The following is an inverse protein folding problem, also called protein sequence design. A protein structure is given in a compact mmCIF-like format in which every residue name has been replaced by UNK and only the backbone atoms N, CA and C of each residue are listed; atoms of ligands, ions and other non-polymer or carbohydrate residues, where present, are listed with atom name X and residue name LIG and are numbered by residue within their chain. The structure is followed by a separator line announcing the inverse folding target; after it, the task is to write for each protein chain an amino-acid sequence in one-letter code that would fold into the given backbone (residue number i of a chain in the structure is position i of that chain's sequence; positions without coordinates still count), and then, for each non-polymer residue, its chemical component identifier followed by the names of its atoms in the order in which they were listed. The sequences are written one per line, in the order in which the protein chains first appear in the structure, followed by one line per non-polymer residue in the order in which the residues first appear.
data_IF_395238499863
#
_entry.id   IF_395238499863
#
_cell.length_a   1.000
_cell.length_b   1.000
_cell.length_c   1.000
_cell.angle_alpha   90.00
_cell.angle_beta   90.00
_cell.angle_gamma   90.00
#
_symmetry.space_group_name_H-M   'P 1'
#
loop_
_entity.id
_entity.type
_entity.pdbx_description
1 polymer ?
#
# COMPACT_ATOMS: atom_id res chain seq x y z
N UNK A 1 -45.05 -27.54 -65.99
CA UNK A 1 -45.88 -28.11 -64.88
C UNK A 1 -44.63 -28.68 -63.95
N UNK A 2 -44.19 -28.12 -62.80
CA UNK A 2 -43.91 -28.62 -62.06
C UNK A 2 -43.65 -27.35 -60.81
N UNK A 3 -44.00 -27.62 -59.24
CA UNK A 3 -43.89 -26.92 -57.94
C UNK A 3 -42.92 -26.49 -57.62
N UNK A 4 -42.99 -24.85 -56.76
CA UNK A 4 -42.53 -24.30 -55.68
C UNK A 4 -41.75 -25.65 -54.81
N UNK A 5 -40.74 -24.87 -54.25
CA UNK A 5 -40.32 -24.89 -53.16
C UNK A 5 -39.77 -23.68 -52.95
N UNK A 6 -40.04 -22.94 -52.12
CA UNK A 6 -39.43 -21.76 -51.25
C UNK A 6 -38.63 -22.09 -50.39
N UNK A 7 -37.58 -21.39 -50.21
CA UNK A 7 -36.47 -21.00 -49.39
C UNK A 7 -37.02 -20.36 -47.90
N UNK A 8 -37.65 -21.10 -46.92
CA UNK A 8 -37.23 -20.47 -45.50
C UNK A 8 -37.02 -21.21 -44.21
N UNK A 9 -35.40 -21.86 -44.21
CA UNK A 9 -35.28 -22.61 -43.54
C UNK A 9 -33.63 -22.42 -43.74
N UNK A 10 -32.52 -21.32 -43.58
CA UNK A 10 -31.42 -21.78 -43.84
C UNK A 10 -30.79 -20.57 -42.84
N UNK A 11 -31.77 -19.63 -41.88
CA UNK A 11 -31.82 -18.82 -40.68
C UNK A 11 -32.18 -18.67 -39.42
N UNK A 12 -32.24 -20.15 -39.10
CA UNK A 12 -32.52 -20.67 -37.74
C UNK A 12 -31.44 -21.74 -37.37
N UNK A 13 -30.17 -21.57 -37.61
CA UNK A 13 -28.98 -22.34 -37.37
C UNK A 13 -27.68 -21.70 -36.69
N UNK A 14 -27.56 -20.86 -37.35
CA UNK A 14 -26.80 -19.63 -36.74
C UNK A 14 -26.65 -18.72 -35.51
N UNK A 15 -28.10 -18.39 -35.45
CA UNK A 15 -28.73 -18.02 -33.72
C UNK A 15 -28.39 -19.01 -32.41
N UNK A 16 -27.94 -20.35 -32.42
CA UNK A 16 -28.07 -21.44 -31.43
C UNK A 16 -26.69 -21.87 -30.89
N UNK A 17 -25.38 -21.06 -31.15
CA UNK A 17 -24.09 -21.27 -31.41
C UNK A 17 -23.39 -20.37 -30.28
N UNK A 18 -24.41 -19.04 -29.72
CA UNK A 18 -23.29 -17.98 -29.55
C UNK A 18 -23.96 -17.42 -28.06
N UNK A 19 -24.22 -18.80 -26.74
CA UNK A 19 -24.64 -18.50 -25.75
C UNK A 19 -24.68 -19.63 -24.49
N UNK A 20 -23.08 -19.96 -24.75
CA UNK A 20 -22.46 -21.15 -23.96
C UNK A 20 -21.04 -20.07 -23.78
N UNK A 21 -21.38 -19.01 -23.58
CA UNK A 21 -20.38 -18.68 -22.84
C UNK A 21 -20.63 -19.03 -21.40
N UNK A 22 -20.07 -19.65 -20.83
CA UNK A 22 -19.95 -20.19 -19.30
C UNK A 22 -19.63 -19.17 -18.85
N UNK A 23 -20.60 -18.70 -17.99
CA UNK A 23 -20.87 -18.18 -16.93
C UNK A 23 -19.63 -18.85 -16.05
N UNK A 24 -18.34 -18.28 -15.85
CA UNK A 24 -17.67 -19.04 -15.09
C UNK A 24 -17.95 -18.05 -14.03
N UNK A 25 -17.96 -19.05 -12.53
CA UNK A 25 -18.39 -18.49 -11.50
C UNK A 25 -18.38 -17.32 -11.00
N UNK A 26 -19.33 -16.21 -10.89
CA UNK A 26 -19.56 -15.23 -10.67
C UNK A 26 -18.74 -15.54 -9.02
N UNK A 27 -17.23 -14.65 -9.46
CA UNK A 27 -16.21 -14.82 -8.28
C UNK A 27 -16.93 -14.63 -7.05
N UNK A 28 -16.65 -16.03 -6.11
CA UNK A 28 -17.79 -15.55 -4.77
C UNK A 28 -16.90 -15.00 -4.21
N UNK A 29 -17.71 -14.08 -3.35
CA UNK A 29 -17.42 -12.56 -3.11
C UNK A 29 -16.13 -13.02 -2.37
N UNK A 30 -15.01 -11.60 -2.75
CA UNK A 30 -13.65 -12.20 -1.78
C UNK A 30 -14.23 -12.24 -0.34
N UNK A 31 -13.86 -13.50 -0.06
CA UNK A 31 -14.08 -14.00 1.09
C UNK A 31 -12.80 -14.57 1.86
N UNK A 32 -12.34 -13.52 3.06
CA UNK A 32 -11.17 -13.59 3.40
C UNK A 32 -11.04 -15.11 4.06
N UNK A 33 -9.75 -15.85 3.31
CA UNK A 33 -9.21 -17.14 3.73
C UNK A 33 -8.86 -16.79 5.05
N UNK A 34 -8.66 -18.63 5.54
CA UNK A 34 -7.90 -18.33 6.85
C UNK A 34 -6.67 -18.34 6.73
N UNK A 35 -5.55 -17.86 7.93
CA UNK A 35 -4.50 -17.23 7.49
C UNK A 35 -3.56 -18.66 7.82
N UNK A 36 -2.85 -18.62 6.57
CA UNK A 36 -1.92 -19.22 5.93
C UNK A 36 -0.50 -19.24 6.90
N UNK A 37 0.02 -20.54 7.16
CA UNK A 37 1.49 -20.05 7.76
C UNK A 37 2.73 -19.95 6.47
N UNK A 38 3.64 -19.00 6.63
CA UNK A 38 4.72 -19.19 5.97
C UNK A 38 5.98 -20.02 6.12
N UNK A 39 6.11 -20.88 5.72
CA UNK A 39 6.72 -22.37 6.25
C UNK A 39 8.32 -21.93 6.62
N UNK A 40 8.82 -21.90 7.63
CA UNK A 40 10.49 -21.67 7.85
C UNK A 40 11.04 -20.15 8.07
N UNK A 41 9.33 -18.99 8.28
CA UNK A 41 10.18 -17.92 8.84
C UNK A 41 10.70 -18.05 9.90
N UNK A 42 11.75 -17.52 10.48
CA UNK A 42 12.42 -17.15 11.75
C UNK A 42 11.36 -16.98 12.68
N UNK A 43 11.73 -17.03 14.31
CA UNK A 43 10.88 -16.65 15.10
C UNK A 43 10.68 -15.58 15.64
N UNK A 44 12.13 -14.27 15.08
CA UNK A 44 12.68 -13.47 14.98
C UNK A 44 12.05 -12.38 14.34
N UNK A 45 11.77 -12.43 13.32
CA UNK A 45 11.18 -11.92 12.20
C UNK A 45 10.43 -11.00 12.96
N UNK A 46 10.26 -9.45 12.00
CA UNK A 46 8.87 -8.63 12.12
C UNK A 46 8.89 -7.68 11.27
N UNK A 47 7.51 -6.83 11.39
CA UNK A 47 6.87 -5.78 10.18
C UNK A 47 6.91 -6.51 8.42
N UNK A 48 6.35 -7.49 8.54
CA UNK A 48 6.25 -8.22 7.65
C UNK A 48 5.42 -6.64 6.33
N UNK A 49 5.97 -6.30 5.11
CA UNK A 49 5.65 -6.16 4.01
C UNK A 49 5.27 -6.64 2.77
N UNK A 50 3.93 -6.82 1.93
CA UNK A 50 3.66 -7.13 1.26
C UNK A 50 3.11 -6.49 -0.04
N UNK A 51 3.18 -7.43 -0.91
CA UNK A 51 2.78 -6.59 -2.37
C UNK A 51 2.62 -7.91 -3.16
N UNK A 52 1.60 -7.39 -3.85
CA UNK A 52 0.71 -8.32 -4.94
C UNK A 52 1.09 -8.60 -6.15
N UNK A 53 1.11 -9.04 -7.27
CA UNK A 53 1.05 -9.37 -8.44
C UNK A 53 0.83 -10.67 -8.95
N UNK A 54 -0.54 -10.47 -9.90
CA UNK A 54 -1.55 -11.00 -10.93
C UNK A 54 -1.76 -12.45 -9.66
N UNK A 55 -1.83 -13.10 -9.61
CA UNK A 55 -1.85 -15.07 -8.57
C UNK A 55 -0.91 -14.81 -7.70
N UNK A 56 0.41 -13.99 -7.71
CA UNK A 56 1.51 -13.83 -6.45
C UNK A 56 1.38 -13.23 -5.56
N UNK A 57 1.92 -13.24 -4.85
CA UNK A 57 2.17 -12.82 -3.44
C UNK A 57 3.65 -12.21 -2.91
N UNK A 58 4.05 -11.45 -2.19
CA UNK A 58 5.36 -11.14 -2.29
C UNK A 58 5.55 -10.74 -0.99
N UNK A 59 6.86 -11.12 -0.34
CA UNK A 59 6.57 -10.82 1.32
C UNK A 59 8.08 -10.64 1.59
N UNK A 60 8.15 -9.41 2.20
CA UNK A 60 9.49 -9.64 2.70
C UNK A 60 9.00 -8.86 4.23
N UNK A 61 10.24 -9.92 4.94
CA UNK A 61 10.27 -9.73 6.50
C UNK A 61 11.97 -9.32 6.96
N UNK A 62 11.65 -8.70 8.54
CA UNK A 62 13.00 -8.08 9.08
C UNK A 62 13.46 -9.17 10.11
N UNK A 63 14.56 -10.02 9.76
CA UNK A 63 15.35 -10.97 11.07
C UNK A 63 15.86 -9.96 11.96
N UNK A 64 15.56 -9.63 12.87
CA UNK A 64 16.11 -8.78 13.71
C UNK A 64 17.62 -9.24 14.68
N UNK A 65 17.82 -10.68 14.64
CA UNK A 65 19.00 -11.15 15.36
C UNK A 65 20.24 -11.23 14.10
N UNK A 66 19.87 -11.39 12.95
CA UNK A 66 20.88 -10.85 12.26
C UNK A 66 20.82 -9.82 11.20
N UNK A 67 19.80 -8.73 11.12
CA UNK A 67 19.93 -8.12 10.45
C UNK A 67 19.40 -7.63 9.34
N UNK A 68 18.68 -9.11 9.17
CA UNK A 68 18.94 -9.49 7.33
C UNK A 68 17.34 -9.12 6.65
N UNK A 69 17.00 -8.94 5.61
CA UNK A 69 15.63 -9.12 5.28
C UNK A 69 15.61 -10.22 4.37
N UNK A 70 14.57 -10.66 4.73
CA UNK A 70 14.56 -12.40 4.41
C UNK A 70 13.03 -12.47 3.05
N UNK A 71 13.05 -12.55 2.47
CA UNK A 71 11.85 -12.70 0.95
C UNK A 71 11.08 -14.03 0.62
N UNK A 72 9.65 -14.20 1.02
CA UNK A 72 8.70 -15.28 0.59
C UNK A 72 8.37 -14.87 -0.48
N UNK A 73 7.92 -16.10 -1.27
CA UNK A 73 7.34 -15.60 -2.49
C UNK A 73 5.62 -16.62 -2.15
N UNK A 74 4.44 -16.40 -2.41
CA UNK A 74 3.58 -17.39 -2.51
C UNK A 74 2.68 -17.13 -3.98
N UNK A 75 2.35 -18.16 -4.17
CA UNK A 75 1.18 -18.49 -5.13
C UNK A 75 -0.45 -18.49 -4.49
N UNK A 76 -1.66 -18.14 -5.37
CA UNK A 76 -2.68 -17.70 -4.58
C UNK A 76 -3.61 -18.93 -5.86
N UNK A 77 -4.37 -19.35 -5.14
CA UNK A 77 -5.01 -20.64 -5.88
C UNK A 77 -6.51 -19.71 -6.11
N UNK A 78 -7.21 -20.09 -6.44
CA UNK A 78 -8.54 -19.56 -6.96
C UNK A 78 -9.45 -19.29 -6.12
N UNK A 79 -9.19 -20.18 -4.70
CA UNK A 79 -10.03 -20.16 -3.50
C UNK A 79 -9.25 -19.62 -2.18
N UNK A 80 -8.48 -18.45 -3.02
CA UNK A 80 -7.43 -17.39 -2.24
C UNK A 80 -6.87 -18.54 -1.24
N UNK A 81 -6.64 -19.50 -1.16
CA UNK A 81 -5.62 -19.97 -0.67
C UNK A 81 -3.88 -19.65 -1.04
N UNK A 82 -2.99 -19.51 0.13
CA UNK A 82 -1.74 -19.18 -0.53
C UNK A 82 -0.69 -20.17 -0.13
N UNK A 83 -0.27 -20.95 -1.42
CA UNK A 83 1.04 -21.52 -1.33
C UNK A 83 2.66 -20.87 -1.20
N UNK A 84 3.13 -20.71 0.35
CA UNK A 84 3.96 -20.00 0.21
C UNK A 84 5.32 -21.09 -0.16
N UNK A 85 6.89 -20.48 -0.57
CA UNK A 85 7.96 -20.66 -0.35
C UNK A 85 8.11 -20.50 1.03
N UNK A 86 9.46 -21.09 0.77
CA UNK A 86 10.66 -20.84 1.83
C UNK A 86 11.16 -19.09 2.36
N UNK A 87 10.78 -18.78 2.96
CA UNK A 87 12.10 -17.57 2.78
C UNK A 87 13.67 -17.63 2.75
N UNK A 88 13.87 -16.47 1.62
CA UNK A 88 15.66 -16.39 1.24
C UNK A 88 15.95 -15.06 1.94
N UNK A 89 17.27 -14.89 2.01
CA UNK A 89 17.80 -13.41 2.13
C UNK A 89 18.08 -12.72 0.98
N UNK A 90 17.49 -11.74 0.92
CA UNK A 90 17.87 -10.68 -0.27
C UNK A 90 18.80 -9.66 0.05
N UNK A 91 18.73 -9.10 1.39
CA UNK A 91 19.89 -8.00 1.64
C UNK A 91 20.24 -8.46 3.36
N UNK A 92 21.61 -7.89 3.80
CA UNK A 92 22.09 -7.97 4.74
C UNK A 92 22.00 -6.46 5.20
N UNK A 93 22.34 -6.21 6.75
CA UNK A 93 22.80 -4.79 7.43
C UNK A 93 21.82 -4.15 7.73
N UNK A 94 20.51 -4.36 7.36
CA UNK A 94 19.08 -3.59 7.23
C UNK A 94 18.94 -2.64 8.69
N UNK A 95 18.20 -1.79 8.61
CA UNK A 95 17.63 -0.79 9.71
C UNK A 95 16.83 -0.15 9.45
N UNK A 96 15.72 -0.35 10.34
CA UNK A 96 14.13 -0.61 10.73
C UNK A 96 13.35 0.62 9.81
N UNK A 97 13.98 0.67 8.34
CA UNK A 97 13.26 0.97 7.14
C UNK A 97 13.12 0.06 5.89
N UNK A 98 12.09 -0.47 5.46
CA UNK A 98 12.30 -1.48 4.24
C UNK A 98 10.44 -1.19 3.00
N UNK A 99 10.20 -1.40 2.71
CA UNK A 99 8.92 -1.93 1.72
C UNK A 99 9.38 -2.24 0.33
N UNK A 100 8.47 -2.89 -0.26
CA UNK A 100 8.17 -3.62 -1.41
C UNK A 100 6.52 -3.44 -2.24
N UNK A 101 7.02 -3.30 -3.75
CA UNK A 101 6.64 -2.63 -4.04
C UNK A 101 6.21 -4.27 -5.66
N UNK A 102 5.02 -4.53 -6.50
CA UNK A 102 5.38 -5.45 -7.72
C UNK A 102 4.59 -4.78 -8.73
N UNK A 103 4.97 -4.97 -9.75
CA UNK A 103 4.39 -4.66 -10.84
C UNK A 103 3.56 -5.14 -12.12
N UNK A 104 2.85 -5.49 -13.01
CA UNK A 104 1.70 -6.16 -13.79
C UNK A 104 3.14 -6.91 -14.65
N UNK A 105 4.03 -6.46 -14.83
CA UNK A 105 4.97 -7.45 -15.40
C UNK A 105 5.80 -8.49 -15.11
N UNK A 106 5.68 -8.30 -13.25
CA UNK A 106 6.23 -9.25 -12.50
C UNK A 106 7.39 -8.99 -11.98
N UNK A 107 7.77 -7.63 -12.30
CA UNK A 107 8.93 -7.53 -11.44
C UNK A 107 8.12 -6.82 -10.20
N UNK A 108 9.68 -7.11 -9.38
CA UNK A 108 9.80 -7.07 -7.63
C UNK A 108 10.27 -5.86 -7.39
N UNK A 109 10.35 -4.94 -6.31
CA UNK A 109 11.24 -3.96 -6.41
C UNK A 109 11.03 -3.64 -4.77
N UNK A 110 12.44 -3.85 -3.91
CA UNK A 110 12.13 -3.92 -2.76
C UNK A 110 13.39 -2.38 -2.49
N UNK A 111 12.92 -1.55 -1.58
CA UNK A 111 13.61 -0.23 -1.51
C UNK A 111 14.20 -1.05 0.23
N UNK A 112 15.14 -0.36 1.09
CA UNK A 112 15.55 -0.90 2.50
C UNK A 112 16.93 0.00 2.39
N UNK A 113 16.63 0.51 3.86
CA UNK A 113 17.74 1.40 4.93
C UNK A 113 18.53 0.38 5.64
N UNK A 114 20.13 0.81 5.95
CA UNK A 114 20.93 -0.14 6.29
C UNK A 114 21.44 0.66 7.46
N UNK A 115 22.91 0.15 8.21
CA UNK A 115 22.75 0.13 9.46
C UNK A 115 24.07 1.89 9.47
N UNK A 116 25.06 1.56 7.84
CA UNK A 116 25.89 2.48 6.97
C UNK A 116 25.36 3.70 6.80
N UNK A 117 23.79 3.93 6.86
CA UNK A 117 23.80 4.95 6.91
C UNK A 117 23.13 5.69 5.51
N UNK A 118 22.64 4.50 4.81
CA UNK A 118 21.93 4.33 3.25
C UNK A 118 20.50 4.17 2.47
N UNK A 119 20.02 4.30 1.92
CA UNK A 119 18.86 3.83 1.25
C UNK A 119 19.48 3.19 0.02
N UNK A 120 19.31 1.53 -0.12
CA UNK A 120 19.18 0.70 -0.93
C UNK A 120 18.16 0.27 -1.67
N UNK A 121 18.01 0.12 -3.52
CA UNK A 121 17.14 -0.44 -4.06
C UNK A 121 17.36 -2.01 -4.87
N UNK A 122 17.00 -3.12 -4.98
CA UNK A 122 17.14 -3.98 -5.45
C UNK A 122 15.63 -4.43 -6.16
N UNK A 123 15.73 -5.39 -7.28
CA UNK A 123 15.11 -5.28 -8.22
C UNK A 123 15.16 -6.94 -8.67
N UNK A 124 13.81 -7.80 -8.94
CA UNK A 124 13.84 -8.87 -9.39
C UNK A 124 13.02 -9.16 -10.62
N UNK A 125 13.52 -9.30 -11.80
CA UNK A 125 12.63 -9.01 -13.27
C UNK A 125 11.53 -9.99 -12.98
N UNK A 126 11.76 -11.51 -12.26
CA UNK A 126 10.83 -12.52 -13.12
C UNK A 126 10.69 -13.22 -11.62
N UNK A 127 9.40 -12.01 -11.74
CA UNK A 127 8.21 -12.65 -10.41
C UNK A 127 8.84 -13.08 -8.78
N UNK A 128 10.23 -12.73 -8.90
CA UNK A 128 10.99 -12.62 -7.57
C UNK A 128 11.74 -14.17 -7.62
N UNK A 129 11.66 -14.75 -8.75
CA UNK A 129 12.47 -16.16 -9.01
C UNK A 129 13.70 -16.33 -8.30
N UNK A 130 14.04 -16.93 -7.81
CA UNK A 130 15.50 -17.15 -6.82
C UNK A 130 16.98 -16.51 -7.86
N UNK A 131 17.64 -16.31 -6.81
CA UNK A 131 19.25 -16.00 -7.87
C UNK A 131 18.95 -14.80 -8.27
N UNK A 132 17.89 -14.08 -9.01
CA UNK A 132 17.23 -13.04 -10.40
C UNK A 132 17.12 -11.48 -9.43
N UNK A 133 17.79 -11.14 -8.16
CA UNK A 133 18.09 -10.00 -7.46
C UNK A 133 18.79 -9.19 -8.21
N UNK A 134 19.05 -8.02 -8.06
CA UNK A 134 19.76 -7.12 -8.60
C UNK A 134 20.88 -6.97 -7.59
N UNK A 135 21.97 -6.19 -8.20
CA UNK A 135 22.97 -6.12 -7.41
C UNK A 135 22.20 -4.98 -6.34
N UNK A 136 22.68 -4.36 -5.38
CA UNK A 136 21.75 -3.16 -4.70
C UNK A 136 22.08 -2.13 -4.88
N UNK A 137 21.78 -0.94 -6.09
CA UNK A 137 21.84 0.61 -6.04
C UNK A 137 21.40 1.37 -5.18
N UNK A 138 22.65 2.26 -4.64
CA UNK A 138 22.41 3.70 -3.79
C UNK A 138 21.64 4.38 -4.01
N UNK A 139 20.28 4.59 -3.44
CA UNK A 139 18.66 5.50 -3.88
C UNK A 139 19.81 6.73 -3.24
N UNK A 140 20.14 6.88 -1.49
CA UNK A 140 20.64 8.06 -1.17
C UNK A 140 21.57 7.56 0.42
N UNK A 141 22.58 8.75 0.42
CA UNK A 141 23.72 8.51 1.82
C UNK A 141 22.50 9.33 2.75
N UNK A 142 22.23 8.86 4.05
CA UNK A 142 21.23 9.99 4.98
C UNK A 142 22.65 10.29 5.95
N UNK A 143 22.12 11.60 6.83
CA UNK A 143 23.14 11.91 7.53
C UNK A 143 23.12 11.26 8.89
N UNK A 144 21.63 10.59 9.52
CA UNK A 144 21.70 9.47 10.54
C UNK A 144 21.13 8.30 10.47
N UNK A 145 19.59 8.66 10.02
CA UNK A 145 18.86 7.50 9.53
C UNK A 145 17.76 7.95 9.01
N UNK A 146 17.20 6.74 7.90
CA UNK A 146 15.13 6.72 8.04
C UNK A 146 14.37 6.46 9.07
N UNK A 147 13.32 7.42 8.71
CA UNK A 147 12.19 6.99 10.21
C UNK A 147 11.25 6.06 9.78
N UNK A 148 11.41 5.29 8.69
CA UNK A 148 10.44 4.42 7.75
C UNK A 148 10.70 5.04 6.41
N UNK A 149 10.74 3.90 5.17
CA UNK A 149 9.89 4.61 3.42
C UNK A 149 9.03 3.57 3.56
N UNK A 150 8.25 4.43 1.83
CA UNK A 150 7.74 3.63 1.00
C UNK A 150 8.57 3.36 -0.24
N UNK A 151 7.82 2.49 -1.13
CA UNK A 151 7.87 2.32 -2.33
C UNK A 151 7.22 1.90 -3.45
N UNK A 152 6.91 2.89 -4.37
CA UNK A 152 5.41 2.72 -5.21
C UNK A 152 6.25 2.75 -6.66
N UNK A 153 5.18 2.20 -7.83
CA UNK A 153 5.42 2.20 -9.15
C UNK A 153 4.64 3.15 -9.89
N UNK A 154 5.43 4.45 -10.93
CA UNK A 154 4.28 4.96 -11.93
C UNK A 154 3.74 4.14 -13.00
N UNK A 155 2.96 4.43 -13.73
CA UNK A 155 2.29 3.27 -14.61
C UNK A 155 3.07 3.14 -15.68
N UNK A 156 4.82 3.73 -15.76
CA UNK A 156 5.68 2.95 -17.06
C UNK A 156 6.68 2.56 -15.65
N UNK A 157 5.83 2.08 -15.10
CA UNK A 157 6.89 1.44 -13.89
C UNK A 157 7.96 1.34 -12.96
N UNK A 158 8.13 2.51 -13.43
CA UNK A 158 9.28 3.96 -12.79
C UNK A 158 9.44 3.44 -11.06
N UNK A 159 10.23 3.43 -10.34
CA UNK A 159 10.37 3.29 -9.23
C UNK A 159 10.69 4.58 -8.02
N UNK A 160 9.86 4.74 -7.68
CA UNK A 160 9.56 6.01 -6.24
C UNK A 160 10.08 5.36 -5.12
N UNK A 161 10.98 6.40 -4.59
CA UNK A 161 11.43 6.27 -2.65
C UNK A 161 10.91 7.62 -2.19
N UNK A 162 9.48 7.16 -1.45
CA UNK A 162 10.27 7.95 -0.19
C UNK A 162 10.65 7.85 1.27
N UNK A 163 11.18 8.82 1.87
CA UNK A 163 10.91 8.62 3.40
C UNK A 163 11.39 10.07 4.13
N UNK A 164 11.02 9.90 5.35
CA UNK A 164 11.49 10.34 6.59
C UNK A 164 13.21 10.40 6.97
N UNK A 165 13.92 11.08 6.98
CA UNK A 165 15.10 11.18 7.62
C UNK A 165 15.50 11.61 9.14
N UNK A 166 16.14 11.31 9.73
CA UNK A 166 16.71 11.94 11.37
C UNK A 166 15.76 12.61 12.14
N UNK A 167 16.28 12.74 12.89
CA UNK A 167 15.57 13.16 14.41
C UNK A 167 16.26 15.24 14.67
N UNK A 168 15.11 15.65 15.47
CA UNK A 168 15.63 16.88 15.83
C UNK A 168 16.06 17.92 14.47
N UNK A 169 15.63 17.17 12.95
CA UNK A 169 16.02 18.62 11.88
C UNK A 169 15.63 17.69 10.72
N UNK A 170 14.47 17.03 11.30
CA UNK A 170 14.31 15.82 10.05
C UNK A 170 13.40 16.42 8.59
N UNK A 171 13.51 15.71 7.87
CA UNK A 171 13.35 16.27 6.07
C UNK A 171 12.64 14.99 5.66
N UNK A 172 11.40 15.72 4.77
CA UNK A 172 10.70 14.69 4.34
C UNK A 172 11.19 14.81 2.82
N UNK A 173 11.64 13.29 2.39
CA UNK A 173 12.01 13.52 0.47
C UNK A 173 11.49 12.48 -0.14
N UNK A 174 11.66 12.40 -1.12
CA UNK A 174 11.29 11.43 -2.42
C UNK A 174 12.32 11.12 -2.95
N UNK A 175 13.19 10.04 -4.08
CA UNK A 175 13.95 9.58 -4.66
C UNK A 175 12.90 9.23 -6.40
N UNK A 176 13.15 9.49 -7.25
CA UNK A 176 12.92 8.03 -8.42
C UNK A 176 14.01 7.89 -9.47
N UNK A 177 13.82 6.94 -10.00
CA UNK A 177 15.38 6.15 -10.53
C UNK A 177 15.01 6.57 -12.21
N UNK A 178 15.88 7.81 -12.74
CA UNK A 178 16.15 8.20 -14.17
C UNK A 178 15.71 7.60 -15.17
N UNK A 179 15.29 7.88 -16.46
CA UNK A 179 15.45 7.08 -17.51
C UNK A 179 17.05 6.44 -18.04
N UNK A 180 17.98 7.43 -17.52
CA UNK A 180 19.19 6.85 -17.66
C UNK A 180 19.87 6.11 -16.34
N UNK A 181 19.04 5.82 -15.63
CA UNK A 181 19.88 5.38 -14.67
C UNK A 181 19.83 6.19 -13.38
N UNK A 182 20.70 5.65 -12.69
CA UNK A 182 20.92 6.47 -11.44
C UNK A 182 19.38 6.98 -10.65
N UNK A 183 19.62 7.54 -9.59
CA UNK A 183 18.43 7.79 -8.44
C UNK A 183 18.59 9.68 -8.30
N UNK A 184 17.56 10.25 -8.46
CA UNK A 184 17.40 11.81 -8.64
C UNK A 184 16.46 11.48 -6.77
N UNK A 185 17.15 12.81 -5.82
CA UNK A 185 16.13 13.07 -4.85
C UNK A 185 15.82 13.99 -4.50
N UNK A 186 14.27 14.94 -4.30
CA UNK A 186 13.58 16.08 -3.95
C UNK A 186 13.52 16.05 -2.48
N UNK A 187 14.06 17.34 -1.71
CA UNK A 187 13.23 17.10 -0.67
C UNK A 187 11.61 18.03 -1.35
N UNK A 188 10.84 16.92 -0.23
CA UNK A 188 9.26 17.35 -0.22
C UNK A 188 8.56 17.92 0.59
N UNK A 189 9.18 18.06 1.70
CA UNK A 189 9.05 18.94 2.93
C UNK A 189 10.11 19.40 4.01
N UNK A 190 10.03 21.05 4.28
CA UNK A 190 11.41 21.25 5.16
C UNK A 190 11.72 20.90 6.40
N UNK A 191 12.42 21.46 7.25
CA UNK A 191 12.68 21.26 8.38
C UNK A 191 11.36 20.67 9.62
N UNK A 192 11.36 20.00 10.20
CA UNK A 192 10.45 19.61 11.43
C UNK A 192 11.28 18.45 12.58
N UNK A 193 10.74 18.97 13.57
CA UNK A 193 11.23 17.34 14.87
C UNK A 193 11.49 16.30 13.75
N UNK A 194 9.99 15.34 13.53
CA UNK A 194 10.27 14.19 13.45
C UNK A 194 9.15 14.12 11.72
N UNK A 195 9.63 13.42 11.09
CA UNK A 195 8.51 12.86 9.25
C UNK A 195 8.99 11.53 9.66
N UNK A 196 7.85 10.68 9.97
CA UNK A 196 7.50 9.54 9.90
C UNK A 196 6.50 8.41 9.17
N UNK A 197 6.61 7.32 9.14
CA UNK A 197 5.28 6.51 8.35
C UNK A 197 4.77 7.28 6.93
N UNK A 198 6.39 7.47 5.74
CA UNK A 198 5.88 8.06 4.39
C UNK A 198 4.91 7.07 3.79
N UNK A 199 3.72 7.53 3.27
CA UNK A 199 3.03 6.66 2.48
C UNK A 199 3.14 7.53 0.97
N UNK A 200 2.97 6.24 0.41
CA UNK A 200 3.65 7.16 -1.34
C UNK A 200 2.91 6.72 -2.24
N UNK A 201 1.90 7.32 -3.46
CA UNK A 201 1.60 6.82 -4.34
C UNK A 201 2.03 7.99 -5.35
N UNK A 202 1.90 7.04 -6.98
CA UNK A 202 2.37 7.95 -8.06
C UNK A 202 1.30 7.64 -8.89
N UNK A 203 0.66 8.86 -9.15
CA UNK A 203 -0.28 9.11 -10.58
C UNK A 203 0.67 8.99 -11.86
N UNK A 204 -0.13 8.82 -13.27
CA UNK A 204 1.02 9.23 -14.58
C UNK A 204 2.17 8.20 -14.62
N UNK A 205 3.15 9.07 -15.92
CA UNK A 205 4.29 8.12 -16.15
C UNK A 205 4.98 8.97 -16.61
N UNK A 206 6.48 8.42 -16.53
CA UNK A 206 7.43 9.31 -16.95
C UNK A 206 7.45 10.55 -16.34
N UNK A 207 7.82 11.77 -17.68
CA UNK A 207 7.49 13.45 -17.23
C UNK A 207 6.02 13.65 -16.59
N UNK A 208 5.05 12.83 -16.84
CA UNK A 208 3.81 13.14 -16.31
C UNK A 208 3.64 12.80 -15.39
N UNK A 209 4.06 11.85 -14.20
CA UNK A 209 3.85 11.49 -12.98
C UNK A 209 3.68 12.25 -12.62
N UNK A 210 2.88 12.38 -11.22
CA UNK A 210 2.89 13.42 -10.26
C UNK A 210 3.12 12.05 -8.75
N UNK A 211 3.28 13.05 -7.81
CA UNK A 211 3.92 12.09 -6.98
C UNK A 211 2.72 12.54 -5.61
N UNK A 212 2.46 11.92 -4.93
CA UNK A 212 2.03 11.97 -3.61
C UNK A 212 2.97 11.74 -2.52
N UNK A 213 2.85 12.25 -1.08
CA UNK A 213 3.18 11.50 -0.38
C UNK A 213 2.27 12.11 1.18
N UNK A 214 2.44 11.21 1.74
CA UNK A 214 1.26 11.69 3.30
C UNK A 214 2.20 11.00 4.35
N UNK A 215 2.98 12.00 5.18
CA UNK A 215 3.46 11.35 6.20
C UNK A 215 3.37 11.97 7.60
N UNK A 216 3.30 11.22 8.79
CA UNK A 216 3.30 11.60 10.28
C UNK A 216 4.37 12.81 10.24
N UNK A 217 4.00 13.62 10.99
CA UNK A 217 4.74 15.39 11.10
C UNK A 217 5.16 15.26 12.72
N UNK A 218 5.94 15.79 13.31
CA UNK A 218 5.93 16.74 14.34
C UNK A 218 6.62 17.57 14.52
N UNK A 219 5.93 18.96 14.43
CA UNK A 219 6.41 20.55 14.11
C UNK A 219 7.49 20.68 14.82
N UNK A 220 7.51 21.30 16.08
CA UNK A 220 8.70 21.25 17.09
C UNK A 220 8.47 20.68 18.30
N UNK A 221 9.54 20.79 19.55
CA UNK A 221 9.82 19.30 20.61
C UNK A 221 8.31 20.04 21.37
N UNK A 222 7.82 18.88 21.36
CA UNK A 222 6.33 19.18 22.37
C UNK A 222 5.02 19.30 21.60
N UNK A 223 5.11 19.90 20.28
CA UNK A 223 3.51 19.56 19.32
C UNK A 223 2.66 18.27 19.12
N UNK A 224 2.01 18.61 19.07
CA UNK A 224 1.15 17.60 18.82
C UNK A 224 1.69 16.77 16.86
N UNK A 225 1.22 15.20 16.86
CA UNK A 225 1.69 14.78 16.09
C UNK A 225 0.69 15.04 14.79
N UNK A 226 0.55 15.51 13.72
CA UNK A 226 0.09 16.34 12.37
C UNK A 226 -0.16 14.89 10.92
N UNK A 227 -0.95 14.67 10.28
CA UNK A 227 -0.99 14.31 9.18
C UNK A 227 -0.36 15.54 7.92
N UNK A 228 0.66 15.31 7.32
CA UNK A 228 0.90 16.23 5.84
C UNK A 228 0.80 15.50 4.76
N UNK A 229 -0.12 16.34 3.95
CA UNK A 229 -0.14 15.71 2.38
C UNK A 229 0.92 16.60 1.71
N UNK A 230 1.63 15.69 0.94
CA UNK A 230 2.15 16.79 -0.09
C UNK A 230 2.08 16.27 -1.34
N UNK A 231 2.28 16.92 -2.50
CA UNK A 231 2.10 16.56 -3.67
C UNK A 231 2.59 17.71 -4.65
N UNK A 232 3.04 16.83 -6.16
CA UNK A 232 3.66 17.65 -7.10
C UNK A 232 4.30 16.76 -8.53
N UNK A 233 4.64 17.49 -8.95
CA UNK A 233 5.78 16.67 -10.46
C UNK A 233 6.33 16.37 -10.26
N UNK A 234 6.92 15.07 -11.05
CA UNK A 234 7.92 14.21 -10.76
C UNK A 234 9.62 15.16 -10.24
N UNK A 235 9.52 16.11 -11.38
CA UNK A 235 10.93 16.96 -11.37
C UNK A 235 10.44 18.38 -11.10
N UNK A 236 9.52 18.83 -10.20
CA UNK A 236 9.08 19.71 -10.16
C UNK A 236 8.65 20.02 -8.34
N UNK A 237 8.18 21.45 -7.72
CA UNK A 237 8.32 21.63 -6.30
C UNK A 237 6.87 20.97 -5.93
N UNK A 238 6.63 20.81 -5.11
CA UNK A 238 5.46 20.04 -3.83
C UNK A 238 4.73 21.18 -3.29
N UNK A 239 3.65 20.91 -3.61
CA UNK A 239 2.61 21.70 -2.86
C UNK A 239 2.53 20.74 -1.53
N UNK A 240 2.96 21.31 -0.37
CA UNK A 240 2.66 20.55 1.11
C UNK A 240 1.40 21.53 1.42
N UNK A 241 0.49 20.51 2.88
CA UNK A 241 -0.52 20.72 3.35
C UNK A 241 -0.72 20.05 4.46
N UNK A 242 -1.15 20.52 6.03
CA UNK A 242 -1.20 19.95 6.68
C UNK A 242 -2.62 19.24 6.68
N UNK A 243 -2.98 17.78 6.58
CA UNK A 243 -4.19 17.39 5.91
C UNK A 243 -5.04 16.93 7.30
N UNK A 244 -4.21 16.18 8.63
CA UNK A 244 -5.38 16.51 9.57
C UNK A 244 -5.73 17.90 10.14
N UNK A 245 -4.61 18.88 10.10
CA UNK A 245 -5.07 20.41 10.26
C UNK A 245 -6.66 20.88 9.45
N UNK A 246 -6.59 20.32 8.13
CA UNK A 246 -7.69 20.73 7.27
C UNK A 246 -9.38 19.77 8.20
N UNK A 247 -9.00 19.11 9.21
CA UNK A 247 -10.34 18.18 9.69
C UNK A 247 -10.55 19.32 11.14
N UNK A 248 -9.41 19.60 11.48
CA UNK A 248 -9.45 20.22 12.83
C UNK A 248 -9.01 19.17 14.14
N UNK A 249 -8.32 18.01 13.62
CA UNK A 249 -7.92 16.87 14.27
C UNK A 249 -6.28 17.19 14.80
N UNK A 250 -6.00 16.78 15.76
CA UNK A 250 -5.13 16.61 16.63
C UNK A 250 -4.56 14.73 16.66
N UNK A 251 -3.64 14.68 16.00
CA UNK A 251 -3.10 13.54 15.82
C UNK A 251 -2.44 13.10 16.89
N UNK A 252 -2.36 11.84 17.52
CA UNK A 252 -1.30 11.31 18.92
C UNK A 252 -0.62 10.05 18.33
N UNK A 253 -0.94 9.46 17.25
CA UNK A 253 -0.42 8.24 16.18
C UNK A 253 -1.39 8.19 15.26
N UNK A 254 -0.89 8.51 14.17
CA UNK A 254 -1.74 7.92 12.85
C UNK A 254 -1.34 7.43 11.80
N UNK A 255 -0.13 6.59 11.37
CA UNK A 255 0.80 5.95 10.44
C UNK A 255 -0.34 6.13 8.94
N UNK A 256 -0.25 7.10 8.65
CA UNK A 256 -0.96 7.34 7.12
C UNK A 256 -0.99 6.17 6.23
N UNK A 257 -1.84 5.74 5.54
CA UNK A 257 -1.95 5.00 4.31
C UNK A 257 -2.52 5.53 2.91
N UNK A 258 -1.70 5.41 2.37
CA UNK A 258 -2.46 5.71 0.96
C UNK A 258 -2.92 4.01 -0.22
N UNK A 259 -3.69 4.48 -1.17
CA UNK A 259 -3.95 3.75 -2.45
C UNK A 259 -4.40 4.21 -3.56
N UNK A 260 -3.50 3.68 -4.56
CA UNK A 260 -4.02 4.36 -5.53
C UNK A 260 -5.28 3.42 -6.89
N UNK A 261 -6.28 3.51 -6.82
CA UNK A 261 -6.86 2.95 -7.78
C UNK A 261 -6.44 3.36 -9.65
N UNK A 262 -5.68 2.42 -9.79
CA UNK A 262 -4.95 3.04 -11.24
C UNK A 262 -6.42 2.88 -12.48
N UNK A 263 -7.15 2.04 -11.95
CA UNK A 263 -8.40 2.30 -13.17
C UNK A 263 -9.13 3.74 -12.94
N UNK A 264 -9.54 4.17 -12.19
CA UNK A 264 -10.07 5.39 -11.95
C UNK A 264 -9.35 6.24 -11.74
N UNK A 265 -8.17 6.61 -11.40
CA UNK A 265 -7.25 7.45 -10.93
C UNK A 265 -7.52 7.93 -9.87
N UNK A 266 -8.53 7.36 -8.56
CA UNK A 266 -8.43 7.91 -7.59
C UNK A 266 -7.82 7.69 -6.69
N UNK A 267 -7.18 8.30 -5.53
CA UNK A 267 -6.69 8.24 -4.60
C UNK A 267 -7.14 8.38 -2.84
N UNK A 268 -6.92 6.87 -2.69
CA UNK A 268 -7.82 6.89 -1.35
C UNK A 268 -6.68 7.68 -0.53
N UNK A 269 -6.95 7.73 0.84
CA UNK A 269 -6.09 8.09 2.32
C UNK A 269 -7.11 7.71 3.70
N UNK A 270 -6.18 6.80 4.60
CA UNK A 270 -6.61 6.48 5.81
C UNK A 270 -5.56 7.05 6.74
N UNK A 271 -5.75 7.32 8.32
CA UNK A 271 -5.13 7.63 9.05
C UNK A 271 -5.94 7.47 10.48
N UNK A 272 -5.51 7.48 11.40
CA UNK A 272 -5.97 7.16 12.85
C UNK A 272 -5.93 8.86 13.52
N UNK A 273 -6.96 8.85 14.26
CA UNK A 273 -6.87 10.17 15.47
C UNK A 273 -7.63 9.28 16.76
N UNK A 274 -7.15 9.82 18.19
CA UNK A 274 -7.86 9.73 19.45
C UNK A 274 -5.96 9.51 20.74
N UNK A 275 -6.99 9.03 21.56
CA UNK A 275 -5.97 8.83 22.83
C UNK A 275 -6.37 7.72 23.19
N UNK A 276 -5.34 6.98 23.61
CA UNK A 276 -5.33 5.75 24.80
C UNK A 276 -6.24 4.93 24.01
N UNK A 277 -7.58 4.86 23.85
CA UNK A 277 -8.76 3.66 23.76
C UNK A 277 -9.77 4.56 22.62
N UNK A 278 -9.67 5.45 22.40
CA UNK A 278 -11.03 6.09 21.82
C UNK A 278 -9.99 6.92 20.09
N UNK A 279 -10.21 5.23 19.66
CA UNK A 279 -9.70 6.09 18.11
C UNK A 279 -10.59 6.05 16.83
N UNK A 280 -10.27 7.41 16.35
CA UNK A 280 -11.39 7.43 15.35
C UNK A 280 -10.34 7.18 14.04
N UNK A 281 -11.29 6.43 12.79
CA UNK A 281 -10.49 6.05 11.80
C UNK A 281 -11.05 7.50 10.86
N UNK A 282 -10.14 8.01 10.19
CA UNK A 282 -10.33 9.19 9.59
C UNK A 282 -10.10 8.44 8.03
N UNK A 283 -10.81 8.61 6.76
CA UNK A 283 -10.96 7.81 5.63
C UNK A 283 -11.29 9.24 4.58
N UNK A 284 -10.75 9.57 3.61
CA UNK A 284 -10.81 10.85 2.87
C UNK A 284 -10.24 9.91 1.13
N UNK A 285 -10.72 10.72 0.11
CA UNK A 285 -10.37 10.49 -1.15
C UNK A 285 -10.27 11.70 -1.82
N UNK A 286 -9.63 11.46 -3.09
CA UNK A 286 -9.46 12.39 -3.94
C UNK A 286 -9.51 11.82 -5.11
N UNK A 287 -10.45 12.24 -6.59
CA UNK A 287 -10.82 12.10 -8.05
C UNK A 287 -10.02 12.99 -9.26
N UNK A 288 -9.12 14.12 -8.57
CA UNK A 288 -8.73 15.09 -9.46
C UNK A 288 -7.31 15.12 -8.76
N UNK A 289 -6.52 13.92 -8.71
CA UNK A 289 -5.47 13.75 -8.63
C UNK A 289 -4.63 14.31 -7.32
N UNK A 290 -5.64 14.54 -6.31
CA UNK A 290 -4.65 14.86 -4.80
C UNK A 290 -5.13 16.80 -5.09
N UNK A 291 -6.03 17.13 -6.12
CA UNK A 291 -6.28 18.55 -5.65
C UNK A 291 -7.34 19.04 -4.52
N UNK A 292 -8.02 18.25 -4.89
CA UNK A 292 -8.80 17.98 -3.58
C UNK A 292 -9.67 17.22 -3.18
N UNK A 293 -9.96 16.75 -1.39
CA UNK A 293 -10.35 15.72 -1.02
C UNK A 293 -11.66 16.41 -0.37
N UNK A 294 -12.32 14.81 -0.44
CA UNK A 294 -13.60 14.44 0.28
C UNK A 294 -13.39 14.80 1.44
N UNK A 295 -14.43 15.60 2.50
CA UNK A 295 -14.54 15.82 3.47
C UNK A 295 -14.06 14.22 4.68
N UNK A 296 -13.72 14.75 5.02
CA UNK A 296 -12.99 13.08 6.01
C UNK A 296 -14.34 12.34 6.72
N UNK A 297 -14.67 11.11 5.76
CA UNK A 297 -15.69 10.25 7.07
C UNK A 297 -14.65 9.89 8.35
N UNK A 298 -15.59 9.85 9.34
CA UNK A 298 -15.06 9.69 10.71
C UNK A 298 -16.26 8.31 10.70
N UNK A 299 -15.60 7.10 10.99
CA UNK A 299 -16.10 5.72 10.96
C UNK A 299 -15.81 4.92 12.67
N UNK A 300 -16.84 5.18 13.43
CA UNK A 300 -16.55 4.87 14.64
C UNK A 300 -17.02 3.06 14.34
N UNK A 301 -15.68 1.85 14.32
CA UNK A 301 -15.62 1.01 14.45
C UNK A 301 -16.30 0.35 15.51
N UNK A 302 -17.39 0.15 15.81
CA UNK A 302 -18.03 0.01 16.70
C UNK A 302 -17.70 0.41 18.47
N UNK A 303 -18.39 0.09 19.35
CA UNK A 303 -17.79 0.85 20.81
C UNK A 303 -16.92 0.13 21.41
N UNK A 304 -16.60 -1.25 21.42
CA UNK A 304 -15.90 -1.80 22.30
C UNK A 304 -14.66 -2.36 21.57
N UNK A 305 -14.44 -1.56 20.49
CA UNK A 305 -13.06 -1.61 19.43
C UNK A 305 -12.26 -0.63 19.39
N UNK A 306 -10.81 -1.34 19.33
CA UNK A 306 -9.86 -0.17 19.30
C UNK A 306 -9.32 -0.35 18.25
N UNK A 307 -9.12 0.69 17.09
CA UNK A 307 -7.87 0.06 16.43
C UNK A 307 -6.43 0.83 16.76
N UNK A 308 -5.43 -0.04 15.95
CA UNK A 308 -4.40 0.02 17.08
C UNK A 308 -2.65 0.49 16.27
N UNK A 309 -2.56 0.54 15.36
CA UNK A 309 -1.31 0.87 14.67
C UNK A 309 -1.56 1.22 13.74
N UNK A 310 -2.09 0.54 12.09
CA UNK A 310 -2.25 0.87 11.00
C UNK A 310 -3.20 -0.09 10.05
N UNK A 311 -3.70 0.71 9.12
CA UNK A 311 -4.80 0.20 8.18
C UNK A 311 -4.41 0.35 6.67
N UNK A 312 -3.45 -0.66 6.22
CA UNK A 312 -3.37 -1.55 5.37
C UNK A 312 -4.53 -1.42 4.10
N UNK A 313 -3.89 -0.64 2.94
CA UNK A 313 -5.70 -0.40 2.35
C UNK A 313 -4.56 -1.15 0.49
N UNK A 314 -5.93 -1.22 0.03
CA UNK A 314 -5.38 -1.31 -1.47
C UNK A 314 -6.70 -1.00 -2.06
N UNK A 315 -6.44 -0.53 -3.68
CA UNK A 315 -7.42 -0.06 -4.30
C UNK A 315 -8.06 -0.81 -5.39
N UNK A 316 -8.59 -0.85 -6.34
CA UNK A 316 -9.10 -1.30 -7.44
C UNK A 316 -10.83 -1.09 -7.80
N UNK A 317 -11.02 -1.29 -8.89
CA UNK A 317 -12.13 -1.84 -9.49
C UNK A 317 -13.59 -0.86 -9.28
N UNK A 318 -12.76 0.82 -8.60
CA UNK A 318 -13.33 1.88 -8.15
C UNK A 318 -13.57 1.46 -6.57
N UNK A 319 -13.00 0.78 -5.69
CA UNK A 319 -13.16 0.24 -4.79
C UNK A 319 -11.75 0.75 -3.54
N UNK A 320 -11.65 0.66 -2.14
CA UNK A 320 -11.13 0.78 -1.65
C UNK A 320 -11.14 -0.17 -0.50
N UNK A 321 -10.27 -1.02 -0.31
CA UNK A 321 -10.38 -2.43 0.92
C UNK A 321 -9.44 -2.16 1.77
N UNK A 322 -9.81 -2.02 2.99
CA UNK A 322 -9.23 -1.66 4.18
C UNK A 322 -9.06 -2.85 5.15
N UNK A 323 -8.15 -3.15 5.66
CA UNK A 323 -7.93 -4.04 6.74
C UNK A 323 -7.58 -3.57 7.80
N UNK A 324 -8.59 -3.84 9.31
CA UNK A 324 -8.64 -3.06 10.69
C UNK A 324 -8.18 -4.10 11.11
N UNK A 325 -6.75 -3.69 12.01
CA UNK A 325 -6.56 -4.05 13.46
C UNK A 325 -7.49 -3.92 14.41
N UNK A 326 -8.10 -4.54 15.13
CA UNK A 326 -8.56 -4.22 15.76
C UNK A 326 -8.61 -4.71 17.41
N UNK A 327 -8.46 -4.26 18.24
CA UNK A 327 -8.50 -4.88 19.70
C UNK A 327 -9.90 -4.11 20.59
N UNK A 328 -10.39 -5.12 20.87
CA UNK A 328 -11.73 -5.69 21.25
C UNK A 328 -11.51 -4.90 22.88
N UNK A 329 -12.02 -3.91 23.47
CA UNK A 329 -11.98 -4.03 25.31
C UNK A 329 -13.75 -4.22 25.67
N UNK A 330 -13.61 -4.78 26.76
CA UNK A 330 -14.52 -4.95 27.39
C UNK A 330 -14.80 -4.32 28.75
N UNK A 331 -15.81 -4.44 30.05
CA UNK A 331 -15.94 -4.07 31.28
C UNK A 331 -14.43 -4.31 32.16
N UNK A 332 -13.51 -4.84 31.78
CA UNK A 332 -12.70 -5.51 32.85
C UNK A 332 -11.05 -5.21 32.13
N UNK A 333 -11.12 -4.82 30.76
CA UNK A 333 -10.27 -4.44 29.52
C UNK A 333 -9.83 -4.99 28.22
N UNK A 334 -8.94 -5.28 27.94
CA UNK A 334 -8.65 -6.07 27.04
C UNK A 334 -9.38 -7.29 26.86
N UNK A 335 -10.00 -7.75 25.78
CA UNK A 335 -10.99 -8.57 25.67
C UNK A 335 -10.36 -9.78 24.54
N UNK A 336 -10.19 -9.09 23.27
CA UNK A 336 -9.46 -9.85 22.41
C UNK A 336 -8.80 -8.49 21.38
N UNK A 337 -7.65 -9.61 20.15
CA UNK A 337 -7.68 -8.51 18.97
C UNK A 337 -7.86 -9.41 17.89
N UNK A 338 -8.11 -8.91 16.55
CA UNK A 338 -8.37 -9.58 15.48
C UNK A 338 -8.24 -8.30 14.32
N UNK A 339 -8.25 -8.71 12.62
CA UNK A 339 -8.22 -8.41 11.87
C UNK A 339 -9.80 -8.55 11.34
N UNK A 340 -10.08 -7.09 10.81
CA UNK A 340 -11.37 -6.73 10.47
C UNK A 340 -11.30 -6.36 8.72
N UNK A 341 -11.69 -6.49 8.37
CA UNK A 341 -11.89 -5.64 6.61
C UNK A 341 -13.38 -4.90 6.48
N UNK A 342 -13.39 -3.76 5.53
CA UNK A 342 -13.83 -2.94 5.08
C UNK A 342 -13.90 -2.78 3.37
N UNK A 343 -15.07 -2.43 2.96
CA UNK A 343 -14.39 -1.95 1.30
C UNK A 343 -15.27 -0.55 1.75
N UNK A 344 -14.69 0.97 1.05
CA UNK A 344 -15.09 1.94 0.95
C UNK A 344 -15.91 2.10 -0.86
N UNK A 345 -17.23 1.79 -0.90
CA UNK A 345 -17.74 2.45 -1.67
C UNK A 345 -17.83 3.81 -2.20
N UNK A 346 -17.46 4.46 -3.63
CA UNK A 346 -17.10 5.80 -3.33
C UNK A 346 -18.28 6.53 -4.52
N UNK A 347 -19.63 5.59 -4.95
CA UNK A 347 -20.45 6.21 -5.98
C UNK A 347 -21.44 6.39 -4.82
N UNK A 348 -21.17 5.94 -3.26
CA UNK A 348 -22.32 5.94 -2.40
C UNK A 348 -22.01 6.55 -1.26
N UNK A 349 -20.35 6.76 -1.22
CA UNK A 349 -19.56 7.43 -0.17
C UNK A 349 -19.75 6.49 1.44
N UNK A 350 -20.07 5.22 0.76
CA UNK A 350 -20.44 4.40 2.15
C UNK A 350 -19.01 3.33 2.41
N UNK A 351 -18.96 2.63 3.63
CA UNK A 351 -18.72 1.59 3.97
C UNK A 351 -19.84 0.24 4.51
N UNK A 352 -19.16 -0.83 3.50
CA UNK A 352 -19.34 -2.13 4.28
C UNK A 352 -19.38 -2.36 5.95
N UNK A 353 -20.42 -2.64 6.58
CA UNK A 353 -19.93 -3.26 7.86
C UNK A 353 -18.83 -4.14 7.80
N UNK A 354 -17.83 -3.54 8.96
CA UNK A 354 -15.91 -4.54 9.12
C UNK A 354 -16.68 -6.07 9.38
N UNK A 355 -15.82 -6.82 8.52
CA UNK A 355 -16.44 -8.19 8.52
C UNK A 355 -14.77 -8.91 9.38
N UNK A 356 -14.81 -9.77 10.03
CA UNK A 356 -13.84 -10.42 10.72
C UNK A 356 -13.11 -11.18 9.89
N UNK A 357 -11.56 -11.05 10.03
CA UNK A 357 -11.04 -11.97 8.97
C UNK A 357 -11.08 -12.97 10.16
N UNK A 358 -11.36 -14.28 9.48
CA UNK A 358 -11.18 -15.65 10.36
C UNK A 358 -10.50 -15.80 9.95
#
# INVERSE_FOLDING_TARGET
MFRILSKPLRLAIAALVLAVWSIGPTPTAQAWGQPGLVPGVPSDVRSPKVAGESNRVHMITYQAASTQLLYSRGTSAANGSITWERPRRIADDVKLAWNIAADASGAVHVAYATNDRRIYYIKNPNHGDFGNWSRPEEVATLERQANELDIALDAANTPYVAWGQDVDSSVLRVAYRAPGGGWLASEVAGRAYLYRYAALVVTGAGAGARVHVMSELKGDKGSQLEILYAAGPRDGPFRVQGFSAGFGIGALSAQPTMALDRATGAIYASFFSGNDLDFEFLFSYSRDNGESWSPATTTRIGSDLVVTEKSPMVAGNGRAYIMLQVKRVGDGGFASSGFYATEFNPSDGSFTPPAPLR
#
